data_IF_290621911981
#
_entry.id   IF_290621911981
#
_cell.length_a   1.000
_cell.length_b   1.000
_cell.length_c   1.000
_cell.angle_alpha   90.00
_cell.angle_beta   90.00
_cell.angle_gamma   90.00
#
_symmetry.space_group_name_H-M   'P 1'
#
loop_
_entity.id
_entity.type
_entity.pdbx_description
1 polymer ?
#
# COMPACT_ATOMS: atom_id res chain seq x y z
N UNK A 1 -87.81 -40.49 -20.32
CA UNK A 1 -87.13 -39.15 -20.97
C UNK A 1 -86.99 -38.44 -19.93
N UNK A 2 -86.41 -37.62 -19.19
CA UNK A 2 -84.87 -37.88 -19.72
C UNK A 2 -84.14 -37.56 -18.07
N UNK A 3 -83.03 -38.44 -17.97
CA UNK A 3 -82.53 -38.60 -16.71
C UNK A 3 -81.17 -39.11 -16.82
N UNK A 4 -79.93 -38.34 -17.32
CA UNK A 4 -78.68 -39.40 -17.37
C UNK A 4 -77.93 -38.54 -18.34
N UNK A 5 -77.65 -37.26 -17.60
CA UNK A 5 -76.27 -36.47 -18.22
C UNK A 5 -76.10 -35.65 -16.88
N UNK A 6 -75.85 -35.52 -15.65
CA UNK A 6 -75.30 -34.44 -15.52
C UNK A 6 -74.11 -34.88 -14.56
N UNK A 7 -73.27 -35.80 -14.21
CA UNK A 7 -72.08 -36.23 -13.59
C UNK A 7 -71.18 -36.20 -14.53
N UNK A 8 -70.62 -36.25 -15.79
CA UNK A 8 -69.93 -35.82 -16.64
C UNK A 8 -69.39 -35.19 -16.92
N UNK A 9 -69.94 -33.61 -16.57
CA UNK A 9 -69.41 -32.50 -16.62
C UNK A 9 -69.08 -31.49 -15.54
N UNK A 10 -69.20 -31.76 -15.12
CA UNK A 10 -68.68 -31.17 -13.61
C UNK A 10 -67.03 -31.79 -13.28
N UNK A 11 -66.71 -33.18 -13.71
CA UNK A 11 -65.65 -33.92 -12.97
C UNK A 11 -64.51 -33.34 -14.17
N UNK A 12 -65.17 -32.89 -15.20
CA UNK A 12 -64.20 -33.06 -16.60
C UNK A 12 -63.93 -31.24 -16.31
N UNK A 13 -64.88 -30.36 -16.05
CA UNK A 13 -64.75 -29.25 -15.96
C UNK A 13 -63.54 -28.85 -14.50
N UNK A 14 -63.55 -29.57 -13.50
CA UNK A 14 -62.24 -29.52 -12.47
C UNK A 14 -61.12 -30.37 -13.21
N UNK A 15 -61.08 -31.20 -13.79
CA UNK A 15 -59.66 -32.04 -14.15
C UNK A 15 -59.26 -30.70 -14.97
N UNK A 16 -60.08 -30.13 -16.09
CA UNK A 16 -59.27 -28.71 -16.90
C UNK A 16 -59.18 -27.95 -16.22
N UNK A 17 -59.75 -27.85 -15.23
CA UNK A 17 -59.28 -26.54 -14.44
C UNK A 17 -57.91 -26.28 -13.56
N UNK A 18 -57.88 -28.10 -12.84
CA UNK A 18 -56.57 -28.37 -12.09
C UNK A 18 -55.40 -28.57 -13.25
N UNK A 19 -55.57 -29.01 -14.50
CA UNK A 19 -54.71 -28.89 -15.71
C UNK A 19 -54.49 -27.29 -16.30
N UNK A 20 -54.92 -26.16 -15.89
CA UNK A 20 -54.77 -25.27 -16.32
C UNK A 20 -54.29 -24.36 -15.67
N UNK A 21 -54.25 -24.79 -14.34
CA UNK A 21 -54.01 -24.26 -13.09
C UNK A 21 -52.23 -25.09 -13.38
N UNK A 22 -52.31 -26.19 -13.50
CA UNK A 22 -50.89 -26.37 -12.74
C UNK A 22 -49.85 -26.41 -14.30
N UNK A 23 -50.44 -25.92 -15.61
CA UNK A 23 -49.69 -24.87 -16.66
C UNK A 23 -48.94 -24.06 -16.17
N UNK A 24 -50.30 -23.59 -15.51
CA UNK A 24 -50.15 -21.54 -14.98
C UNK A 24 -48.20 -21.54 -14.23
N UNK A 25 -48.81 -22.60 -13.12
CA UNK A 25 -47.53 -22.69 -12.47
C UNK A 25 -46.26 -23.29 -13.04
N UNK A 26 -46.54 -23.98 -13.92
CA UNK A 26 -45.17 -24.39 -14.49
C UNK A 26 -44.30 -23.75 -15.78
N UNK A 27 -44.99 -22.76 -16.14
CA UNK A 27 -45.26 -21.54 -17.29
C UNK A 27 -44.30 -20.49 -15.81
N UNK A 28 -45.13 -20.59 -14.95
CA UNK A 28 -44.43 -18.95 -13.77
C UNK A 28 -42.87 -19.60 -13.66
N UNK A 29 -42.95 -20.93 -13.16
CA UNK A 29 -41.08 -21.23 -13.25
C UNK A 29 -40.35 -20.91 -14.14
N UNK A 30 -40.76 -21.25 -15.37
CA UNK A 30 -39.97 -21.23 -16.52
C UNK A 30 -39.78 -19.98 -16.67
N UNK A 31 -40.70 -18.93 -16.56
CA UNK A 31 -40.18 -17.27 -16.33
C UNK A 31 -39.68 -17.03 -15.76
N UNK A 32 -39.33 -17.28 -14.08
CA UNK A 32 -38.23 -17.05 -13.50
C UNK A 32 -37.56 -17.99 -13.44
N UNK A 33 -37.22 -18.82 -13.75
CA UNK A 33 -35.95 -19.64 -14.53
C UNK A 33 -35.40 -18.62 -15.67
N UNK A 34 -35.72 -18.73 -16.49
CA UNK A 34 -35.69 -17.70 -17.69
C UNK A 34 -35.15 -16.18 -17.23
N UNK A 35 -35.98 -15.35 -16.29
CA UNK A 35 -35.60 -14.12 -15.39
C UNK A 35 -34.32 -14.47 -14.65
N UNK A 36 -34.11 -15.59 -14.31
CA UNK A 36 -32.84 -15.83 -13.24
C UNK A 36 -31.77 -16.21 -14.01
N UNK A 37 -31.85 -17.05 -14.73
CA UNK A 37 -30.46 -17.31 -15.69
C UNK A 37 -30.25 -16.42 -16.68
N UNK A 38 -31.07 -15.59 -17.15
CA UNK A 38 -30.99 -13.73 -18.35
C UNK A 38 -30.05 -13.28 -17.09
N UNK A 39 -30.51 -13.23 -15.37
CA UNK A 39 -29.63 -11.75 -14.74
C UNK A 39 -28.59 -12.22 -14.51
N UNK A 40 -28.21 -13.64 -14.71
CA UNK A 40 -26.61 -14.57 -14.89
C UNK A 40 -25.82 -14.33 -16.13
N UNK A 41 -26.90 -14.12 -16.97
CA UNK A 41 -26.22 -13.55 -18.44
C UNK A 41 -25.84 -12.22 -19.04
N UNK A 42 -26.64 -11.08 -17.96
CA UNK A 42 -26.89 -10.19 -18.31
C UNK A 42 -26.35 -8.82 -17.11
N UNK A 43 -26.50 -9.54 -16.46
CA UNK A 43 -25.25 -9.29 -15.18
C UNK A 43 -24.45 -10.37 -15.22
N UNK A 44 -23.63 -10.00 -15.41
CA UNK A 44 -21.84 -10.57 -14.98
C UNK A 44 -22.05 -10.54 -13.29
N UNK A 45 -21.91 -11.16 -12.29
CA UNK A 45 -21.52 -10.41 -10.96
C UNK A 45 -20.58 -9.32 -11.30
N UNK A 46 -20.60 -8.37 -11.22
CA UNK A 46 -19.90 -6.88 -11.07
C UNK A 46 -18.79 -7.69 -9.71
N UNK A 47 -17.53 -8.61 -10.16
CA UNK A 47 -16.39 -8.73 -9.54
C UNK A 47 -16.49 -6.68 -9.63
N UNK A 48 -16.53 -6.44 -8.26
CA UNK A 48 -16.20 -4.43 -8.37
C UNK A 48 -15.16 -4.26 -8.64
N UNK A 49 -15.41 -3.99 -9.97
CA UNK A 49 -13.88 -3.73 -10.64
C UNK A 49 -13.49 -2.58 -9.41
N UNK A 50 -12.53 -3.06 -8.89
CA UNK A 50 -11.92 -1.89 -7.51
C UNK A 50 -11.42 -1.00 -8.62
N UNK A 51 -12.14 0.03 -8.68
CA UNK A 51 -11.94 1.84 -8.89
C UNK A 51 -10.17 1.68 -8.71
N UNK A 52 -9.65 1.72 -9.76
CA UNK A 52 -7.86 2.09 -9.48
C UNK A 52 -7.61 3.31 -8.30
N UNK A 53 -7.04 3.00 -7.13
CA UNK A 53 -7.07 3.93 -6.45
C UNK A 53 -6.68 5.20 -7.29
N UNK A 54 -6.67 6.02 -6.57
CA UNK A 54 -6.03 7.61 -7.28
C UNK A 54 -4.75 7.84 -6.82
N UNK A 55 -4.45 7.03 -6.40
CA UNK A 55 -2.64 7.26 -5.12
C UNK A 55 -1.92 5.98 -5.24
N UNK A 56 -0.71 6.13 -5.61
CA UNK A 56 0.04 4.89 -5.28
C UNK A 56 -0.51 4.40 -3.70
N UNK A 57 0.28 3.12 -3.87
CA UNK A 57 0.23 2.63 -2.03
C UNK A 57 1.29 2.14 -1.43
N UNK A 58 1.09 1.89 0.11
CA UNK A 58 2.50 1.68 0.14
C UNK A 58 1.93 0.50 0.37
N UNK A 59 3.04 -0.43 -0.01
CA UNK A 59 3.41 -2.23 0.02
C UNK A 59 4.22 -2.90 1.45
N UNK A 60 5.11 -2.53 1.46
CA UNK A 60 5.85 -2.32 3.03
C UNK A 60 5.97 -0.57 4.04
N UNK A 61 6.03 -1.24 5.01
CA UNK A 61 6.00 0.01 5.98
C UNK A 61 6.90 -0.87 7.16
N UNK A 62 8.42 -0.64 7.20
CA UNK A 62 9.39 -1.23 8.14
C UNK A 62 10.16 -0.17 8.82
N UNK A 63 10.61 -0.44 9.92
CA UNK A 63 11.87 -0.09 10.67
C UNK A 63 12.92 -0.68 10.41
N UNK A 64 14.29 -0.24 10.29
CA UNK A 64 15.64 -0.97 10.81
C UNK A 64 16.32 -0.06 11.41
N UNK A 65 16.39 -0.96 13.20
CA UNK A 65 16.99 -0.18 13.67
C UNK A 65 18.07 -1.21 14.79
N UNK A 66 19.35 -0.61 14.73
CA UNK A 66 20.29 -1.41 15.78
C UNK A 66 20.02 -1.30 17.61
N UNK A 67 20.70 -2.12 17.61
CA UNK A 67 20.63 -2.32 19.16
C UNK A 67 20.81 -1.01 20.28
N UNK A 68 21.36 0.19 20.10
CA UNK A 68 21.46 1.44 19.82
C UNK A 68 20.31 2.36 20.12
N UNK A 69 19.38 1.77 18.93
CA UNK A 69 18.27 2.88 18.97
C UNK A 69 18.60 3.66 17.54
N UNK A 70 19.66 3.26 16.38
CA UNK A 70 19.93 4.40 15.76
C UNK A 70 19.48 3.40 14.81
N UNK A 71 18.73 4.10 13.39
CA UNK A 71 18.60 3.27 12.04
C UNK A 71 17.28 4.56 11.11
N UNK A 72 16.42 3.60 10.13
CA UNK A 72 15.75 3.91 8.99
C UNK A 72 14.78 3.62 9.09
N UNK A 73 13.66 4.24 9.03
CA UNK A 73 12.40 4.22 8.46
C UNK A 73 12.34 4.07 6.94
N UNK A 74 11.56 2.72 6.84
CA UNK A 74 11.53 2.47 5.39
C UNK A 74 10.15 2.46 4.75
N UNK A 75 9.55 3.07 3.65
CA UNK A 75 8.70 2.69 2.72
C UNK A 75 8.56 2.30 1.24
N UNK A 76 8.15 0.93 1.03
CA UNK A 76 7.68 0.61 0.08
C UNK A 76 6.45 1.00 -0.75
N UNK A 77 6.57 1.54 -2.26
CA UNK A 77 5.34 1.99 -2.77
C UNK A 77 5.13 1.31 -4.00
N UNK A 78 3.55 0.60 -4.85
CA UNK A 78 3.28 -0.17 -5.86
C UNK A 78 3.62 1.48 -6.53
N UNK A 79 4.08 1.21 -8.20
CA UNK A 79 5.45 1.62 -8.99
C UNK A 79 3.87 2.79 -9.66
N UNK A 80 2.76 2.10 -10.26
CA UNK A 80 1.72 2.53 -10.82
C UNK A 80 0.47 2.85 -9.40
N UNK A 81 -0.71 3.62 -10.04
CA UNK A 81 -2.22 3.19 -9.42
C UNK A 81 -2.89 1.89 -9.64
N UNK A 82 -2.85 1.18 -8.71
CA UNK A 82 -3.41 0.18 -8.64
C UNK A 82 -5.06 -0.10 -8.39
N UNK A 83 -5.74 -1.13 -8.44
CA UNK A 83 -7.02 -1.49 -8.18
C UNK A 83 -6.70 -2.15 -6.58
N UNK A 84 -7.76 -2.18 -5.86
CA UNK A 84 -7.70 -3.23 -4.52
C UNK A 84 -7.75 -4.45 -4.82
N UNK A 85 -7.85 -4.87 -5.69
CA UNK A 85 -7.57 -6.47 -6.60
C UNK A 85 -5.98 -6.60 -6.71
N UNK A 86 -5.52 -5.69 -7.58
CA UNK A 86 -3.71 -5.65 -8.12
C UNK A 86 -2.99 -5.41 -6.86
N UNK A 87 -3.63 -4.53 -6.10
CA UNK A 87 -2.76 -4.23 -4.89
C UNK A 87 -2.47 -5.46 -3.98
N UNK A 88 -3.94 -6.51 -3.96
CA UNK A 88 -3.39 -7.42 -2.91
C UNK A 88 -2.77 -8.76 -4.05
N UNK A 89 -3.11 -8.49 -5.13
CA UNK A 89 -2.35 -9.79 -5.57
C UNK A 89 -0.62 -9.62 -5.33
N UNK A 90 -0.43 -7.48 -5.58
CA UNK A 90 1.21 -7.89 -5.70
C UNK A 90 1.65 -7.83 -3.66
N UNK A 91 0.41 -7.45 -2.71
CA UNK A 91 0.90 -7.46 -1.34
C UNK A 91 1.43 -9.01 -1.07
N UNK A 92 0.48 -10.14 -1.65
CA UNK A 92 0.71 -11.65 -1.25
C UNK A 92 1.76 -12.44 -1.99
N UNK A 93 2.15 -11.35 -3.02
CA UNK A 93 3.55 -12.41 -3.76
C UNK A 93 4.84 -13.10 -2.87
N UNK A 94 4.94 -13.84 -3.10
CA UNK A 94 5.87 -14.93 -2.45
C UNK A 94 7.40 -13.72 -2.09
N UNK A 95 7.46 -13.00 -2.96
CA UNK A 95 8.74 -12.50 -2.92
C UNK A 95 8.76 -11.15 -2.47
N UNK A 96 7.44 -10.08 -2.14
CA UNK A 96 6.79 -9.16 -1.18
C UNK A 96 7.39 -9.58 0.22
N UNK A 97 6.34 -11.18 0.52
CA UNK A 97 6.09 -11.34 1.75
C UNK A 97 8.09 -11.87 2.52
N UNK A 98 8.38 -12.27 1.26
CA UNK A 98 10.03 -12.49 1.67
C UNK A 98 10.90 -11.39 2.43
N UNK A 99 10.62 -10.34 1.37
CA UNK A 99 11.68 -9.34 1.55
C UNK A 99 10.64 -8.44 3.27
N UNK A 100 9.39 -8.12 3.09
CA UNK A 100 9.44 -7.97 4.67
C UNK A 100 9.62 -9.25 5.76
N UNK A 101 9.72 -10.17 5.32
CA UNK A 101 10.03 -11.01 6.79
C UNK A 101 11.27 -11.02 7.19
N UNK A 102 11.97 -10.87 5.60
CA UNK A 102 13.56 -10.37 5.84
C UNK A 102 13.97 -8.90 6.38
N UNK A 103 13.34 -7.54 6.26
CA UNK A 103 13.44 -6.80 7.01
C UNK A 103 13.20 -6.85 8.47
N UNK A 104 11.95 -7.78 8.40
CA UNK A 104 11.61 -7.52 10.15
C UNK A 104 12.39 -8.20 11.10
N UNK A 105 13.19 -9.40 10.63
CA UNK A 105 13.86 -10.47 11.21
C UNK A 105 15.32 -9.85 11.71
N UNK A 106 15.71 -8.49 11.25
CA UNK A 106 16.89 -8.37 11.69
C UNK A 106 18.07 -8.93 10.42
N UNK A 107 17.89 -9.74 9.45
CA UNK A 107 18.42 -10.00 8.57
C UNK A 107 19.14 -8.91 7.58
N UNK A 108 18.44 -7.52 7.76
CA UNK A 108 19.19 -6.04 6.78
C UNK A 108 19.94 -5.85 7.87
N UNK A 109 20.33 -5.73 9.26
CA UNK A 109 20.91 -5.60 10.49
C UNK A 109 22.14 -6.27 10.58
N UNK A 110 22.39 -7.32 9.97
CA UNK A 110 23.14 -8.02 9.87
C UNK A 110 24.48 -7.71 9.07
N UNK A 111 23.70 -7.26 7.45
CA UNK A 111 24.29 -6.86 6.93
C UNK A 111 25.70 -5.41 7.18
N UNK A 112 24.80 -4.47 8.52
CA UNK A 112 25.62 -3.58 9.11
C UNK A 112 25.73 -3.63 10.40
N UNK A 113 26.32 -4.82 10.09
CA UNK A 113 26.78 -5.38 11.84
C UNK A 113 26.23 -4.61 12.77
N UNK A 114 25.03 -4.79 13.00
CA UNK A 114 23.79 -3.54 13.98
C UNK A 114 24.23 -2.66 14.50
N UNK A 115 25.02 -1.80 13.40
CA UNK A 115 24.89 -0.37 13.66
C UNK A 115 24.88 0.75 12.37
N UNK A 116 24.13 1.63 12.73
CA UNK A 116 23.60 2.64 11.77
C UNK A 116 23.51 3.99 11.68
N UNK A 117 24.81 4.39 13.23
CA UNK A 117 25.35 5.39 13.46
C UNK A 117 26.11 6.61 12.21
N UNK A 118 26.59 5.52 11.77
CA UNK A 118 28.10 6.18 10.56
C UNK A 118 27.35 5.61 9.22
N UNK A 119 26.53 4.97 9.10
CA UNK A 119 25.89 4.14 7.73
C UNK A 119 25.99 5.17 6.66
N UNK A 120 25.76 5.34 5.72
CA UNK A 120 25.62 6.31 4.33
C UNK A 120 23.88 5.51 4.21
N UNK A 121 22.59 6.31 4.34
CA UNK A 121 21.82 6.34 3.53
C UNK A 121 21.45 5.69 2.58
N UNK A 122 22.54 6.16 1.67
CA UNK A 122 22.37 5.82 0.27
C UNK A 122 23.01 4.22 0.31
N UNK A 123 23.86 3.82 0.70
CA UNK A 123 24.33 2.38 1.04
C UNK A 123 22.92 1.44 1.46
N UNK A 124 22.42 1.87 2.46
CA UNK A 124 21.07 1.23 3.10
C UNK A 124 20.27 0.96 1.95
N UNK A 125 19.82 2.25 0.87
CA UNK A 125 19.11 2.23 -0.10
C UNK A 125 18.80 1.39 -0.90
N UNK A 126 20.80 1.21 -1.13
CA UNK A 126 21.28 0.63 -2.35
C UNK A 126 20.80 -0.85 -2.29
N UNK A 127 21.11 -1.44 -1.01
CA UNK A 127 21.42 -2.90 -0.33
C UNK A 127 20.39 -3.16 -0.32
N UNK A 128 18.74 -2.22 0.13
CA UNK A 128 17.54 -3.02 0.08
C UNK A 128 16.70 -3.18 -1.26
N UNK A 129 17.54 -2.06 -2.04
CA UNK A 129 16.75 -2.02 -3.57
C UNK A 129 17.44 -3.32 -4.42
N UNK A 130 18.46 -3.91 -3.78
CA UNK A 130 19.04 -5.47 -4.10
C UNK A 130 18.36 -6.69 -3.72
N UNK A 131 17.69 -6.51 -3.14
CA UNK A 131 17.17 -7.71 -2.42
C UNK A 131 15.77 -7.38 -2.61
N UNK A 132 15.29 -6.60 -3.49
CA UNK A 132 14.05 -6.35 -4.42
C UNK A 132 13.99 -7.12 -5.46
N UNK A 133 13.42 -7.97 -5.93
CA UNK A 133 12.99 -8.95 -6.62
C UNK A 133 11.98 -9.18 -7.56
N UNK A 134 10.96 -7.96 -7.58
CA UNK A 134 9.66 -7.47 -8.52
C UNK A 134 9.77 -6.08 -9.00
N UNK A 135 9.46 -5.78 -10.05
CA UNK A 135 9.01 -4.52 -10.47
C UNK A 135 8.01 -3.58 -10.11
N UNK A 136 6.67 -3.97 -9.67
CA UNK A 136 5.42 -3.40 -9.56
C UNK A 136 5.61 -2.23 -8.61
N UNK A 137 6.60 -2.61 -7.59
CA UNK A 137 6.96 -1.52 -6.21
C UNK A 137 8.66 -0.74 -6.23
N UNK A 138 8.46 -0.03 -5.37
CA UNK A 138 9.92 0.23 -5.45
C UNK A 138 10.35 1.18 -4.20
N UNK A 139 11.40 1.45 -3.35
CA UNK A 139 11.86 2.41 -2.02
C UNK A 139 11.34 3.29 -2.83
N UNK A 140 10.62 3.66 -2.03
CA UNK A 140 9.97 5.48 -2.38
C UNK A 140 10.05 6.27 -1.24
N UNK A 141 10.41 6.01 -0.46
CA UNK A 141 11.51 6.80 0.81
C UNK A 141 12.17 5.79 1.83
N UNK A 142 12.78 6.48 2.04
CA UNK A 142 14.19 5.73 3.11
C UNK A 142 14.50 7.52 4.24
N UNK A 143 13.88 7.43 5.87
CA UNK A 143 14.72 8.29 6.51
C UNK A 143 15.13 7.96 7.56
N UNK A 144 15.83 8.91 8.31
CA UNK A 144 16.29 8.35 9.69
C UNK A 144 15.39 8.85 10.80
N UNK A 145 15.22 7.24 11.68
CA UNK A 145 14.54 7.60 12.52
C UNK A 145 14.61 8.51 13.72
N UNK A 146 14.15 8.81 14.60
CA UNK A 146 14.34 10.01 15.95
C UNK A 146 15.50 9.72 16.66
N UNK A 147 16.39 8.53 16.77
CA UNK A 147 17.39 8.49 17.26
C UNK A 147 18.78 9.03 16.79
N UNK A 148 18.51 8.32 15.28
CA UNK A 148 19.08 9.10 14.47
C UNK A 148 19.40 10.92 13.74
N UNK A 149 18.32 10.87 13.15
CA UNK A 149 17.83 12.24 13.14
C UNK A 149 18.18 13.36 14.08
N UNK A 150 18.37 13.17 15.82
CA UNK A 150 18.76 14.10 16.75
C UNK A 150 20.22 14.41 16.70
N UNK A 151 21.14 13.30 15.66
CA UNK A 151 22.62 13.45 15.22
C UNK A 151 22.10 14.72 14.05
N UNK A 152 21.56 15.02 13.60
CA UNK A 152 22.03 15.74 12.61
C UNK A 152 21.20 17.39 13.29
N UNK A 153 21.30 17.72 14.52
CA UNK A 153 20.85 19.27 14.96
C UNK A 153 22.22 19.59 15.55
N UNK A 154 22.84 20.92 15.25
CA UNK A 154 23.82 21.21 15.27
C UNK A 154 24.42 22.66 14.71
N UNK A 155 24.86 22.99 15.12
CA UNK A 155 25.63 24.55 14.64
C UNK A 155 25.74 24.58 12.87
N UNK A 156 24.82 25.32 12.64
CA UNK A 156 25.51 25.44 11.40
C UNK A 156 25.84 27.01 10.80
N UNK A 157 27.17 27.16 10.09
CA UNK A 157 27.39 28.25 9.68
C UNK A 157 26.70 28.84 8.94
N UNK A 158 26.15 28.44 7.96
CA UNK A 158 25.32 29.14 6.88
C UNK A 158 23.59 29.62 7.68
N UNK A 159 23.19 29.53 8.52
CA UNK A 159 22.30 29.54 9.52
C UNK A 159 22.26 30.23 10.70
N UNK A 160 22.61 31.14 11.00
CA UNK A 160 22.87 32.15 12.31
C UNK A 160 21.80 31.57 13.54
N UNK A 161 20.88 31.74 13.04
CA UNK A 161 19.70 31.17 13.77
C UNK A 161 19.27 29.99 14.08
N UNK A 162 19.99 28.86 13.42
CA UNK A 162 19.69 27.42 13.88
C UNK A 162 19.06 26.70 14.38
N UNK A 163 18.41 25.70 14.51
CA UNK A 163 17.05 25.06 14.79
C UNK A 163 18.09 24.52 16.33
N UNK A 164 18.02 24.43 17.42
CA UNK A 164 18.56 23.75 18.81
C UNK A 164 18.21 22.69 19.39
N UNK A 165 16.76 22.17 18.62
CA UNK A 165 16.29 21.25 19.23
C UNK A 165 15.55 20.18 18.10
N UNK A 166 15.69 19.06 18.56
CA UNK A 166 15.07 17.88 17.51
C UNK A 166 13.40 17.30 17.78
N UNK A 167 12.23 17.66 16.93
CA UNK A 167 11.23 17.40 17.74
C UNK A 167 11.30 15.31 17.10
N UNK A 168 11.14 14.96 17.70
CA UNK A 168 11.07 13.24 17.46
C UNK A 168 9.63 12.81 16.79
N UNK A 169 8.64 13.58 17.05
CA UNK A 169 7.26 13.55 16.21
C UNK A 169 7.50 13.99 14.68
N UNK A 170 8.13 15.28 14.62
CA UNK A 170 8.11 15.78 13.18
C UNK A 170 9.37 15.24 12.83
N UNK A 171 10.65 15.10 12.83
CA UNK A 171 11.64 14.43 12.36
C UNK A 171 12.14 15.75 11.90
N UNK A 172 11.77 16.88 11.71
CA UNK A 172 12.46 18.02 11.27
C UNK A 172 13.39 18.02 11.30
N UNK A 173 15.03 18.22 10.11
CA UNK A 173 16.03 17.90 9.63
C UNK A 173 16.90 16.43 9.86
N UNK A 174 16.01 15.07 9.85
CA UNK A 174 16.54 13.88 9.89
C UNK A 174 17.00 13.85 8.61
N UNK A 175 18.34 12.96 8.00
CA UNK A 175 18.59 12.67 6.98
C UNK A 175 17.11 11.95 6.50
N UNK A 176 17.06 12.12 4.83
CA UNK A 176 16.12 11.82 3.96
C UNK A 176 16.42 11.41 2.66
N UNK A 177 15.90 10.26 1.83
CA UNK A 177 15.96 10.36 0.41
C UNK A 177 14.56 9.97 0.32
N UNK A 178 14.13 10.59 -0.78
CA UNK A 178 12.80 10.28 -1.43
C UNK A 178 13.12 9.59 -3.21
N UNK A 179 11.61 9.14 -3.36
CA UNK A 179 12.41 8.00 -4.56
C UNK A 179 13.50 8.82 -5.96
N UNK A 180 13.29 9.92 -5.99
CA UNK A 180 13.86 10.82 -6.69
C UNK A 180 15.36 10.22 -5.83
N UNK A 181 15.91 10.73 -5.24
CA UNK A 181 17.49 10.45 -4.61
C UNK A 181 17.90 8.82 -4.86
N UNK A 182 16.28 8.25 -4.52
CA UNK A 182 16.93 6.70 -4.61
C UNK A 182 16.85 5.87 -5.87
N UNK A 183 15.92 6.30 -6.90
CA UNK A 183 16.07 6.23 -8.44
C UNK A 183 17.63 6.76 -8.98
N UNK A 184 18.31 7.37 -8.33
CA UNK A 184 19.59 8.37 -8.79
C UNK A 184 20.42 8.26 -7.83
N UNK A 185 20.57 6.91 -6.84
CA UNK A 185 21.59 6.12 -5.89
C UNK A 185 22.99 6.01 -6.15
N UNK A 186 22.70 5.38 -7.49
CA UNK A 186 24.27 4.90 -8.41
C UNK A 186 24.83 6.19 -8.61
N UNK A 187 24.33 6.96 -9.00
CA UNK A 187 25.05 8.55 -9.29
C UNK A 187 26.10 8.82 -8.91
N UNK A 188 27.81 9.33 -9.09
CA UNK A 188 28.80 9.71 -8.61
C UNK A 188 28.68 10.79 -7.69
N UNK A 189 27.28 12.05 -8.00
CA UNK A 189 27.32 12.88 -6.88
C UNK A 189 25.96 12.51 -6.46
N UNK A 190 26.21 12.56 -4.66
CA UNK A 190 25.16 12.00 -3.77
C UNK A 190 24.34 13.73 -3.35
N UNK A 191 23.36 13.15 -3.30
CA UNK A 191 22.65 14.53 -2.69
C UNK A 191 21.73 14.17 -2.03
N UNK A 192 22.05 14.67 -0.43
CA UNK A 192 21.10 14.55 0.96
C UNK A 192 20.36 15.63 0.77
N UNK A 193 19.14 15.39 1.17
CA UNK A 193 18.56 15.90 1.86
C UNK A 193 17.47 15.87 3.65
N UNK A 194 16.82 16.64 3.77
CA UNK A 194 16.52 16.88 5.64
C UNK A 194 15.44 17.05 5.25
N UNK A 195 14.52 16.31 5.82
CA UNK A 195 13.01 16.05 6.01
C UNK A 195 12.36 17.39 6.64
N UNK A 196 11.42 17.66 5.91
CA UNK A 196 10.78 19.46 6.42
C UNK A 196 11.96 20.66 5.94
N UNK A 197 12.62 20.13 5.63
CA UNK A 197 14.16 21.16 5.14
C UNK A 197 13.43 21.86 3.57
N UNK A 198 14.42 23.03 3.32
CA UNK A 198 14.69 23.44 2.09
C UNK A 198 16.01 23.46 1.25
N UNK A 199 16.99 22.96 2.18
CA UNK A 199 18.30 22.93 2.19
C UNK A 199 18.63 21.11 1.77
N UNK A 200 19.62 21.30 0.55
CA UNK A 200 20.24 20.03 0.21
C UNK A 200 22.07 20.26 0.37
N UNK A 201 22.05 18.81 0.49
CA UNK A 201 23.71 19.11 0.53
C UNK A 201 24.29 17.46 0.04
N UNK A 202 25.55 18.24 -0.63
CA UNK A 202 26.97 17.19 -1.31
C UNK A 202 27.40 16.15 -0.39
N UNK A 203 27.42 16.01 1.13
CA UNK A 203 27.82 16.02 2.01
C UNK A 203 26.39 15.20 2.69
N UNK A 204 26.70 14.43 4.00
CA UNK A 204 25.97 14.05 4.76
C UNK A 204 26.64 15.06 6.24
N UNK A 205 25.87 15.89 6.31
CA UNK A 205 25.98 16.75 6.87
C UNK A 205 25.30 16.87 8.27
N UNK A 206 25.92 16.94 9.66
CA UNK A 206 25.34 16.23 10.81
C UNK A 206 25.57 17.73 11.60
N UNK A 207 24.32 18.69 11.32
CA UNK A 207 24.29 20.08 11.38
C UNK A 207 22.98 20.16 11.37
N UNK A 208 22.44 21.54 11.62
CA UNK A 208 20.68 22.12 11.44
C UNK A 208 20.79 22.29 10.26
N UNK A 209 19.35 22.07 9.44
CA UNK A 209 18.93 22.59 8.37
C UNK A 209 17.94 23.55 7.82
N UNK A 210 17.77 24.23 9.11
CA UNK A 210 16.74 25.19 9.22
C UNK A 210 17.16 26.05 10.42
N UNK A 211 16.31 27.05 10.57
CA UNK A 211 16.31 28.07 11.52
C UNK A 211 14.93 27.55 12.53
N UNK A 212 15.35 27.83 13.83
CA UNK A 212 14.14 27.76 15.13
C UNK A 212 12.98 28.87 14.75
N UNK A 213 13.21 29.98 13.65
CA UNK A 213 11.56 30.20 13.24
C UNK A 213 10.86 29.62 12.30
N UNK A 214 11.73 28.71 11.57
CA UNK A 214 11.00 27.37 10.31
C UNK A 214 10.85 26.24 11.59
N UNK A 215 11.27 25.92 12.43
CA UNK A 215 10.71 24.60 13.36
C UNK A 215 9.11 24.81 13.50
N UNK A 216 8.70 23.41 12.35
CA UNK A 216 7.03 22.80 13.20
C UNK A 216 7.20 22.02 14.48
N UNK A 217 5.82 23.14 14.69
CA UNK A 217 5.14 22.85 16.59
C UNK A 217 4.29 22.07 16.38
N UNK A 218 4.26 20.89 17.21
CA UNK A 218 3.70 20.13 17.74
C UNK A 218 1.89 20.35 17.96
#
# INVERSE_FOLDING_TARGET
MEENNKNGCSNTFWILLVMFMSHTWIFCGIVIFFVVSCHDLIFPEDEDEPGITDTRRPVIMSSLYDKDGYGFDIIYMTNDKVSDSGYNKICNRPSVVALENFIDNDSVNLHFKYGYKNVDIYDVATYLESLRRDNDYCLYEIKANATLGALYIGPNPDIPDYAKTFSPTCLQGAVYLSEYEIRDRHKKVRMYSYWGCRGNSYKDERFSHFSESEVIKE
#
